data_IF_553724910324
#
_entry.id   IF_553724910324
#
_cell.length_a   1.000
_cell.length_b   1.000
_cell.length_c   1.000
_cell.angle_alpha   90.00
_cell.angle_beta   90.00
_cell.angle_gamma   90.00
#
_symmetry.space_group_name_H-M   'P 1'
#
loop_
_entity.id
_entity.type
_entity.pdbx_description
1 polymer ?
#
# COMPACT_ATOMS: atom_id res chain seq x y z
N UNK A 1 65.28 -41.80 -4.20
CA UNK A 1 64.44 -40.78 -2.86
C UNK A 1 63.39 -40.38 -3.68
N UNK A 2 61.69 -41.08 -3.38
CA UNK A 2 60.98 -40.73 -4.23
C UNK A 2 60.31 -38.94 -3.72
N UNK A 3 59.82 -38.43 -4.41
CA UNK A 3 58.77 -37.18 -3.88
C UNK A 3 57.98 -37.89 -3.71
N UNK A 4 57.22 -37.14 -2.12
CA UNK A 4 55.71 -37.60 -1.69
C UNK A 4 54.79 -36.05 -2.56
N UNK A 5 53.85 -36.48 -3.56
CA UNK A 5 52.74 -35.74 -3.98
C UNK A 5 52.14 -35.65 -3.07
N UNK A 6 51.55 -34.16 -2.12
CA UNK A 6 50.61 -33.71 -1.31
C UNK A 6 49.38 -33.44 -2.24
N UNK A 7 48.88 -34.04 -2.17
CA UNK A 7 46.64 -33.84 -2.92
C UNK A 7 46.00 -33.21 -2.12
N UNK A 8 45.84 -31.59 -1.90
CA UNK A 8 45.13 -30.69 -1.33
C UNK A 8 43.74 -30.97 -1.91
N UNK A 9 43.32 -31.60 -1.15
CA UNK A 9 41.43 -32.17 -1.74
C UNK A 9 40.98 -30.68 -1.27
N UNK A 10 40.47 -29.97 -1.71
CA UNK A 10 39.34 -28.15 -1.37
C UNK A 10 37.98 -29.11 -1.02
N UNK A 11 37.24 -29.22 -0.51
CA UNK A 11 36.19 -29.80 -0.35
C UNK A 11 35.38 -28.36 -0.24
N UNK A 12 34.61 -28.16 -1.31
CA UNK A 12 33.43 -27.40 -1.44
C UNK A 12 32.40 -27.44 -0.83
N UNK A 13 32.06 -26.78 0.70
CA UNK A 13 30.53 -26.68 1.08
C UNK A 13 29.97 -25.97 0.78
N UNK A 14 28.85 -26.42 -0.56
CA UNK A 14 28.03 -25.63 -0.97
C UNK A 14 26.85 -25.53 -0.02
N UNK A 15 26.73 -24.31 0.57
CA UNK A 15 25.69 -24.04 1.72
C UNK A 15 24.23 -23.79 0.78
N UNK A 16 24.03 -24.75 0.91
CA UNK A 16 21.74 -25.10 0.55
C UNK A 16 21.02 -23.67 0.91
N UNK A 17 21.30 -22.31 0.73
CA UNK A 17 20.11 -21.94 1.10
C UNK A 17 18.42 -22.62 1.20
N UNK A 18 18.02 -22.73 2.28
CA UNK A 18 16.47 -23.06 1.82
C UNK A 18 15.76 -21.67 1.88
N UNK A 19 14.84 -21.92 0.92
CA UNK A 19 14.15 -20.31 1.09
C UNK A 19 12.89 -21.09 1.88
N UNK A 20 12.80 -20.31 2.48
CA UNK A 20 11.73 -20.69 3.60
C UNK A 20 10.44 -19.65 3.03
N UNK A 21 9.37 -20.74 2.24
CA UNK A 21 8.02 -19.48 1.83
C UNK A 21 7.93 -18.64 2.81
N UNK A 22 7.84 -17.47 2.61
CA UNK A 22 7.00 -16.76 4.03
C UNK A 22 5.81 -16.79 3.98
N UNK A 23 5.23 -17.61 5.05
CA UNK A 23 3.52 -17.38 5.03
C UNK A 23 2.95 -16.32 4.76
N UNK A 24 2.43 -15.92 3.69
CA UNK A 24 1.35 -14.72 3.75
C UNK A 24 0.24 -14.99 4.34
N UNK A 25 0.26 -14.42 5.65
CA UNK A 25 -0.94 -14.12 5.95
C UNK A 25 -1.90 -13.35 5.33
N UNK A 26 -3.37 -14.24 5.02
CA UNK A 26 -4.43 -13.16 4.68
C UNK A 26 -4.30 -12.33 5.72
N UNK A 27 -5.14 -10.88 4.99
CA UNK A 27 -4.91 -10.12 6.18
C UNK A 27 -6.70 -10.05 6.45
N UNK A 28 -6.70 -9.79 7.67
CA UNK A 28 -8.04 -9.74 8.81
C UNK A 28 -8.72 -9.02 8.27
N UNK A 29 -10.31 -9.69 7.74
CA UNK A 29 -11.71 -9.35 7.04
C UNK A 29 -12.06 -8.00 8.56
N UNK A 30 -11.70 -6.91 7.96
CA UNK A 30 -12.63 -6.10 9.22
C UNK A 30 -14.12 -6.17 8.94
N UNK A 31 -14.93 -6.25 8.23
CA UNK A 31 -16.01 -6.56 7.94
C UNK A 31 -16.47 -6.93 7.32
N UNK A 32 -17.53 -7.51 6.64
CA UNK A 32 -18.01 -8.20 5.53
C UNK A 32 -19.76 -7.22 5.21
N UNK A 33 -19.89 -6.57 4.32
CA UNK A 33 -20.96 -5.72 4.38
C UNK A 33 -21.26 -6.21 3.01
N UNK A 34 -23.21 -5.40 3.30
CA UNK A 34 -23.82 -5.73 2.06
C UNK A 34 -23.83 -4.50 0.96
N UNK A 35 -24.08 -5.23 -0.46
CA UNK A 35 -23.97 -4.09 -1.15
C UNK A 35 -22.73 -3.72 -2.15
N UNK A 36 -22.90 -2.37 -2.23
CA UNK A 36 -21.61 -2.35 -3.27
C UNK A 36 -20.97 -1.12 -2.53
N UNK A 37 -19.92 -0.74 -2.20
CA UNK A 37 -18.84 0.23 -1.66
C UNK A 37 -19.00 1.91 -2.10
N UNK A 38 -18.70 2.05 -3.38
CA UNK A 38 -19.04 3.68 -4.09
C UNK A 38 -20.81 3.44 -4.99
N UNK A 39 -21.18 2.54 -4.63
CA UNK A 39 -22.47 2.58 -5.24
C UNK A 39 -23.63 2.74 -3.90
N UNK A 40 -23.60 3.48 -2.76
CA UNK A 40 -24.48 3.29 -2.08
C UNK A 40 -23.97 3.13 -0.77
N UNK A 41 -23.01 2.13 -0.29
CA UNK A 41 -22.83 2.28 1.02
C UNK A 41 -21.68 3.48 1.75
N UNK A 42 -20.52 3.24 0.67
CA UNK A 42 -19.38 4.60 1.04
C UNK A 42 -19.68 6.00 0.51
N UNK A 43 -20.47 6.00 -0.35
CA UNK A 43 -20.79 7.39 -1.28
C UNK A 43 -21.44 6.84 -2.52
N UNK A 44 -22.24 7.99 -3.04
CA UNK A 44 -22.86 7.93 -4.64
C UNK A 44 -22.00 8.47 -5.36
N UNK A 45 -20.63 6.95 -6.29
CA UNK A 45 -20.59 7.62 -7.09
C UNK A 45 -19.17 7.02 -6.88
N UNK A 46 -17.73 7.06 -7.80
CA UNK A 46 -16.32 6.58 -7.21
C UNK A 46 -16.23 7.97 -6.70
N UNK A 47 -15.87 9.21 -7.02
CA UNK A 47 -15.37 10.42 -6.66
C UNK A 47 -15.95 11.12 -5.19
N UNK A 48 -17.12 10.82 -4.93
CA UNK A 48 -17.35 10.66 -3.69
C UNK A 48 -17.52 9.57 -2.18
N UNK A 49 -16.77 8.27 -2.90
CA UNK A 49 -16.64 7.14 -2.37
C UNK A 49 -15.60 7.37 -1.17
N UNK A 50 -15.77 6.95 0.29
CA UNK A 50 -14.51 7.10 1.13
C UNK A 50 -15.31 6.14 2.46
N UNK A 51 -14.37 5.81 3.02
CA UNK A 51 -14.82 4.93 4.09
C UNK A 51 -15.37 5.75 5.26
N UNK A 52 -16.32 5.54 5.95
CA UNK A 52 -17.37 5.87 6.89
C UNK A 52 -16.37 6.24 8.22
N UNK A 53 -16.55 6.96 8.76
CA UNK A 53 -16.03 7.09 10.34
C UNK A 53 -15.84 6.21 11.06
N UNK A 54 -17.16 5.43 11.04
CA UNK A 54 -17.26 4.22 11.74
C UNK A 54 -15.76 3.09 11.70
N UNK A 55 -15.38 2.99 10.33
CA UNK A 55 -13.99 2.65 9.87
C UNK A 55 -12.97 3.08 10.00
N UNK A 56 -13.15 4.31 10.06
CA UNK A 56 -11.85 5.54 9.69
C UNK A 56 -12.05 6.73 10.28
N UNK A 57 -11.51 7.22 11.08
CA UNK A 57 -11.85 8.39 11.83
C UNK A 57 -11.55 9.42 11.09
N UNK A 58 -10.55 9.65 10.00
CA UNK A 58 -10.55 10.27 8.65
C UNK A 58 -11.41 10.50 7.42
N UNK A 59 -12.31 9.12 7.89
CA UNK A 59 -12.90 9.23 6.36
C UNK A 59 -12.40 9.10 4.73
N UNK A 60 -11.51 8.05 5.40
CA UNK A 60 -10.68 7.77 3.71
C UNK A 60 -10.58 8.03 2.52
N UNK A 61 -10.74 8.65 1.80
CA UNK A 61 -10.89 8.94 0.13
C UNK A 61 -10.57 7.45 -0.61
N UNK A 62 -11.38 7.60 -1.62
CA UNK A 62 -10.85 6.05 -2.60
C UNK A 62 -9.70 6.75 -3.69
N UNK A 63 -8.88 6.29 -3.58
CA UNK A 63 -7.65 6.18 -4.69
C UNK A 63 -7.73 6.05 -5.93
N UNK A 64 -8.27 4.47 -5.79
CA UNK A 64 -8.61 4.02 -6.98
C UNK A 64 -9.35 2.45 -6.93
N UNK A 65 -9.69 2.19 -8.37
CA UNK A 65 -10.77 1.12 -8.38
C UNK A 65 -10.69 0.25 -9.66
N UNK A 66 -10.65 -1.35 -9.66
CA UNK A 66 -9.99 -2.19 -10.95
C UNK A 66 -11.09 -2.80 -10.75
N UNK A 67 -11.87 -2.70 -12.13
CA UNK A 67 -13.06 -3.72 -12.54
C UNK A 67 -12.53 -4.66 -13.00
N UNK A 68 -13.17 -5.75 -12.65
CA UNK A 68 -12.38 -7.29 -13.42
C UNK A 68 -13.16 -7.50 -14.56
N UNK A 69 -14.70 -6.83 -14.83
CA UNK A 69 -15.42 -7.32 -16.29
C UNK A 69 -15.24 -6.44 -17.35
N UNK A 70 -14.65 -4.95 -16.77
CA UNK A 70 -14.38 -4.52 -17.95
C UNK A 70 -12.27 -4.48 -18.00
N UNK A 71 -11.88 -4.87 -17.06
CA UNK A 71 -10.05 -4.69 -17.01
C UNK A 71 -9.98 -3.87 -16.84
N UNK A 72 -10.79 -2.19 -16.33
CA UNK A 72 -10.10 -0.74 -16.21
C UNK A 72 -10.23 -0.94 -14.76
N UNK A 73 -9.17 0.20 -14.86
CA UNK A 73 -9.01 1.34 -13.64
C UNK A 73 -9.66 2.49 -13.89
N UNK A 74 -10.02 3.26 -12.62
CA UNK A 74 -10.58 4.52 -12.25
C UNK A 74 -10.18 5.10 -11.11
N UNK A 75 -9.30 6.44 -11.54
CA UNK A 75 -8.59 7.04 -10.48
C UNK A 75 -9.24 8.32 -10.04
N UNK A 76 -9.16 8.62 -8.72
CA UNK A 76 -9.70 9.33 -8.19
C UNK A 76 -8.31 10.92 -7.94
N UNK A 77 -7.85 10.94 -9.97
CA UNK A 77 -7.35 11.85 -10.20
C UNK A 77 -7.26 13.51 -9.49
N UNK A 78 -8.61 13.80 -9.48
CA UNK A 78 -9.02 15.23 -8.75
C UNK A 78 -8.10 15.27 -7.07
N UNK A 79 -7.99 14.00 -6.59
CA UNK A 79 -7.36 13.86 -5.25
C UNK A 79 -5.86 13.73 -5.08
N UNK A 80 -5.73 12.94 -6.24
CA UNK A 80 -4.54 11.57 -6.21
C UNK A 80 -4.00 12.10 -8.06
N UNK A 81 -3.55 13.15 -8.24
CA UNK A 81 -3.31 13.06 -9.85
C UNK A 81 -2.07 12.36 -10.28
N UNK A 82 -1.27 11.77 -9.16
CA UNK A 82 0.25 11.27 -9.63
C UNK A 82 -0.18 9.84 -9.97
N UNK A 83 -1.40 9.88 -9.19
CA UNK A 83 -1.71 7.99 -8.88
C UNK A 83 -2.27 7.48 -10.46
N UNK A 84 -1.56 6.62 -10.78
CA UNK A 84 -1.86 5.33 -12.51
C UNK A 84 -2.34 4.01 -12.35
N UNK A 85 -2.76 3.34 -13.23
CA UNK A 85 -2.06 2.16 -13.25
C UNK A 85 -1.06 1.57 -13.35
N UNK A 86 0.05 2.16 -13.50
CA UNK A 86 1.54 1.78 -13.82
C UNK A 86 2.05 1.44 -11.94
N UNK A 87 1.46 1.50 -11.14
CA UNK A 87 1.74 2.24 -9.69
C UNK A 87 1.12 0.63 -9.45
N UNK A 88 0.31 0.06 -9.26
CA UNK A 88 -0.44 -1.48 -8.92
C UNK A 88 -0.41 -2.33 -9.75
N UNK A 89 -0.07 -3.55 -9.26
CA UNK A 89 -0.15 -4.70 -9.29
C UNK A 89 -1.39 -5.69 -9.00
N UNK A 90 -2.01 -6.87 -9.82
CA UNK A 90 -3.31 -7.51 -8.66
C UNK A 90 -2.55 -8.52 -9.88
N UNK A 91 -2.89 -9.83 -9.06
CA UNK A 91 -2.82 -11.07 -8.63
C UNK A 91 -4.01 -11.47 -9.06
N UNK A 92 -5.04 -12.43 -9.75
CA UNK A 92 -6.11 -12.19 -9.27
C UNK A 92 -6.49 -14.01 -9.96
N UNK A 93 -6.39 -14.57 -8.39
CA UNK A 93 -6.47 -16.22 -8.11
C UNK A 93 -8.16 -16.74 -8.89
N UNK A 94 -8.12 -18.02 -9.46
CA UNK A 94 -9.42 -18.37 -9.25
C UNK A 94 -10.35 -19.04 -7.84
N UNK A 95 -11.02 -18.86 -7.53
CA UNK A 95 -12.10 -18.77 -6.36
C UNK A 95 -11.98 -17.36 -5.44
N UNK A 96 -11.88 -16.51 -5.78
CA UNK A 96 -12.08 -15.47 -5.12
C UNK A 96 -11.14 -14.59 -4.46
N UNK A 97 -9.85 -14.53 -4.43
CA UNK A 97 -8.87 -14.76 -3.53
C UNK A 97 -7.28 -14.43 -4.51
N UNK A 98 -6.61 -13.04 -3.98
CA UNK A 98 -5.81 -12.46 -4.86
C UNK A 98 -4.71 -11.85 -3.82
N UNK A 99 -3.48 -10.79 -4.62
CA UNK A 99 -2.55 -10.37 -3.68
C UNK A 99 -2.82 -9.14 -4.77
N UNK A 100 -1.84 -8.19 -3.79
CA UNK A 100 -2.39 -6.59 -4.45
C UNK A 100 -0.83 -6.08 -4.52
N UNK A 101 0.04 -5.49 -5.25
CA UNK A 101 1.35 -4.25 -4.44
C UNK A 101 1.01 -3.67 -5.10
N UNK A 102 1.50 -2.14 -4.56
CA UNK A 102 1.49 -0.93 -4.96
C UNK A 102 2.49 -0.02 -4.56
N UNK A 103 2.98 0.15 -6.06
CA UNK A 103 4.59 1.46 -5.72
C UNK A 103 4.08 3.03 -5.64
N UNK A 104 4.08 3.30 -4.58
CA UNK A 104 3.79 5.14 -4.80
C UNK A 104 4.91 5.91 -4.74
N UNK A 105 4.65 6.61 -5.95
CA UNK A 105 5.89 7.95 -5.98
C UNK A 105 5.84 8.40 -4.61
N UNK A 106 6.97 9.48 -4.19
CA UNK A 106 6.83 10.21 -3.14
C UNK A 106 5.75 11.27 -2.47
N UNK A 107 4.81 11.79 -3.82
CA UNK A 107 3.78 12.33 -3.28
C UNK A 107 2.43 11.66 -2.86
N UNK A 108 2.18 10.45 -3.15
CA UNK A 108 1.39 9.62 -3.19
C UNK A 108 0.75 9.27 -1.76
N UNK A 109 -0.68 8.96 -2.35
CA UNK A 109 -1.34 8.27 -1.02
C UNK A 109 -0.85 6.86 -0.74
N UNK A 110 -0.45 6.35 0.95
CA UNK A 110 -0.41 5.35 1.35
C UNK A 110 -1.71 4.40 1.55
N UNK A 111 -1.61 3.33 1.19
CA UNK A 111 -2.96 2.65 1.36
C UNK A 111 -3.67 2.26 2.69
N UNK A 112 -4.26 2.34 3.24
CA UNK A 112 -5.24 2.02 4.77
C UNK A 112 -6.14 1.43 4.65
N UNK A 113 -6.96 1.15 3.88
CA UNK A 113 -7.88 0.50 3.38
C UNK A 113 -8.24 0.20 1.90
N UNK A 114 -8.68 -1.55 1.86
CA UNK A 114 -9.12 -1.99 0.46
C UNK A 114 -10.49 -2.93 0.65
N UNK A 115 -11.19 -2.93 -0.32
CA UNK A 115 -12.19 -3.59 -0.70
C UNK A 115 -12.26 -4.53 -1.63
N UNK A 116 -12.34 -5.91 -1.53
CA UNK A 116 -12.59 -6.65 -2.20
C UNK A 116 -14.15 -6.98 -2.61
N UNK A 117 -14.54 -6.89 -3.99
CA UNK A 117 -16.40 -7.19 -3.97
C UNK A 117 -16.12 -8.48 -4.49
N UNK A 118 -17.19 -9.06 -4.29
CA UNK A 118 -17.84 -10.83 -4.66
C UNK A 118 -18.97 -10.68 -4.47
N UNK A 119 -20.02 -11.22 -5.67
CA UNK A 119 -21.67 -11.38 -5.11
C UNK A 119 -21.98 -10.39 -4.41
N UNK A 120 -23.30 -10.19 -3.66
CA UNK A 120 -24.09 -9.26 -3.18
C UNK A 120 -23.18 -8.58 -2.24
N UNK A 121 -22.51 -9.08 -1.60
CA UNK A 121 -21.49 -8.72 -0.18
C UNK A 121 -19.94 -7.94 -0.75
N UNK A 122 -19.21 -6.94 -0.30
CA UNK A 122 -17.75 -7.18 -0.06
C UNK A 122 -17.38 -7.10 1.44
N UNK A 123 -15.82 -7.43 1.50
CA UNK A 123 -15.05 -7.64 2.45
C UNK A 123 -14.01 -6.37 2.41
N UNK A 124 -14.04 -5.17 3.45
CA UNK A 124 -13.62 -4.53 4.48
C UNK A 124 -12.20 -5.22 4.57
N UNK A 125 -10.82 -4.57 4.68
CA UNK A 125 -9.92 -5.29 4.97
C UNK A 125 -8.82 -3.38 5.32
N UNK A 126 -8.58 -3.97 6.64
CA UNK A 126 -7.64 -2.67 7.14
C UNK A 126 -6.00 -3.18 7.15
N UNK A 127 -5.39 -2.42 5.99
CA UNK A 127 -3.77 -2.05 5.88
C UNK A 127 -3.16 -2.11 6.90
N UNK A 128 -2.95 -2.23 7.95
CA UNK A 128 -2.33 -2.17 8.97
C UNK A 128 -1.15 -2.16 9.27
N UNK A 129 -0.12 -3.50 8.55
CA UNK A 129 1.18 -3.71 8.93
C UNK A 129 2.03 -3.31 7.47
N UNK A 130 1.53 -3.76 6.03
CA UNK A 130 2.18 -3.35 5.04
C UNK A 130 1.58 -2.07 3.72
N UNK A 131 1.94 -1.19 4.19
CA UNK A 131 0.89 -0.16 3.19
C UNK A 131 0.88 -0.25 1.36
N UNK A 132 1.91 -1.29 1.30
CA UNK A 132 2.32 -1.13 -0.04
C UNK A 132 2.11 -2.72 -0.73
N UNK A 133 1.37 -3.17 -0.17
CA UNK A 133 0.84 -4.70 -0.41
C UNK A 133 -0.24 -5.32 0.66
N UNK A 134 -1.42 -6.44 0.15
CA UNK A 134 -2.10 -6.98 0.90
C UNK A 134 -2.42 -8.11 -0.31
N UNK A 135 -2.86 -9.21 1.08
CA UNK A 135 -4.20 -10.19 0.12
C UNK A 135 -5.74 -9.90 0.37
N UNK A 136 -6.10 -10.44 -0.35
CA UNK A 136 -7.46 -10.76 -0.38
C UNK A 136 -8.55 -11.54 -0.15
N UNK A 137 -9.69 -12.06 -0.29
CA UNK A 137 -10.50 -12.59 -0.54
C UNK A 137 -11.90 -12.24 -0.41
N UNK A 138 -12.65 -12.81 -0.84
CA UNK A 138 -14.16 -12.00 -1.11
C UNK A 138 -15.14 -12.48 -0.56
N UNK A 139 -16.25 -12.15 -0.03
CA UNK A 139 -17.55 -12.63 0.44
C UNK A 139 -17.69 -14.37 -0.02
N UNK A 140 -17.89 -15.07 1.21
CA UNK A 140 -18.34 -16.24 0.88
C UNK A 140 -19.86 -16.71 0.62
N UNK A 141 -20.05 -17.38 -0.91
CA UNK A 141 -21.46 -17.67 -1.34
C UNK A 141 -22.02 -18.50 0.07
N UNK A 142 -23.27 -18.17 0.49
CA UNK A 142 -24.02 -19.05 1.52
C UNK A 142 -24.33 -20.64 0.78
N UNK A 143 -24.66 -20.40 -0.47
CA UNK A 143 -25.08 -21.78 -0.83
C UNK A 143 -24.28 -22.74 -1.37
N UNK A 144 -22.78 -22.68 -1.20
CA UNK A 144 -21.73 -23.66 -1.65
C UNK A 144 -20.67 -23.53 -0.95
N UNK A 145 -20.98 -22.24 0.38
CA UNK A 145 -19.76 -21.97 1.11
C UNK A 145 -18.13 -21.79 0.52
N UNK A 146 -18.18 -21.50 -0.63
CA UNK A 146 -16.80 -20.72 -1.55
C UNK A 146 -17.02 -19.27 -1.57
N UNK A 147 -15.75 -18.92 -1.57
CA UNK A 147 -16.10 -17.19 -2.25
C UNK A 147 -16.36 -16.71 -3.46
N UNK A 148 -16.86 -15.71 -3.60
CA UNK A 148 -17.29 -15.38 -4.89
C UNK A 148 -16.26 -14.64 -5.97
N UNK A 149 -16.53 -15.01 -7.14
CA UNK A 149 -15.75 -13.92 -7.74
C UNK A 149 -15.28 -12.86 -7.57
N UNK A 150 -14.34 -12.20 -7.97
CA UNK A 150 -13.74 -10.85 -7.59
C UNK A 150 -14.58 -10.21 -8.74
N UNK A 151 -15.26 -9.22 -8.51
CA UNK A 151 -16.41 -8.04 -9.28
C UNK A 151 -15.26 -6.74 -9.35
N UNK A 152 -14.80 -6.15 -8.28
CA UNK A 152 -13.82 -5.28 -8.09
C UNK A 152 -13.09 -4.70 -6.87
N UNK A 153 -11.88 -4.32 -6.85
CA UNK A 153 -11.23 -4.12 -5.89
C UNK A 153 -11.39 -2.71 -5.93
N UNK A 154 -10.99 -2.00 -4.46
CA UNK A 154 -11.09 -0.46 -4.60
C UNK A 154 -10.16 -0.52 -3.18
N UNK A 155 -9.42 0.56 -3.11
CA UNK A 155 -8.39 1.36 -2.86
C UNK A 155 -8.52 2.47 -1.88
N UNK A 156 -8.11 3.00 -0.92
CA UNK A 156 -8.38 3.82 0.01
C UNK A 156 -7.74 4.73 0.89
N UNK A 157 -7.29 5.63 0.65
CA UNK A 157 -5.92 6.33 1.53
C UNK A 157 -6.37 6.94 3.09
N UNK A 158 -5.08 6.72 3.93
CA UNK A 158 -4.86 7.32 5.04
C UNK A 158 -5.75 7.88 5.70
N UNK A 159 -6.25 9.13 5.09
CA UNK A 159 -6.38 10.64 5.20
C UNK A 159 -5.59 11.16 6.10
N UNK A 160 -4.20 10.41 5.98
CA UNK A 160 -2.79 11.35 6.96
C UNK A 160 -2.69 11.33 5.35
N UNK A 161 -1.54 12.57 4.74
CA UNK A 161 -0.93 12.60 3.92
C UNK A 161 0.53 12.66 4.84
N UNK A 162 1.49 11.80 4.07
CA UNK A 162 2.93 11.82 4.25
C UNK A 162 2.85 13.20 4.52
N UNK A 163 3.84 13.66 6.07
CA UNK A 163 4.23 14.98 6.21
C UNK A 163 4.93 15.21 4.88
N UNK A 164 4.96 15.87 4.31
CA UNK A 164 5.42 16.78 3.09
C UNK A 164 7.01 16.95 3.78
N UNK A 165 7.55 16.84 3.56
CA UNK A 165 9.49 16.80 3.85
C UNK A 165 9.35 18.14 3.38
N UNK A 166 8.64 19.42 3.92
CA UNK A 166 9.34 20.51 3.59
C UNK A 166 10.30 20.99 4.00
N UNK A 167 11.16 21.16 2.80
CA UNK A 167 12.60 21.62 2.91
C UNK A 167 12.67 22.48 4.01
N UNK A 168 13.16 22.62 4.83
CA UNK A 168 13.22 23.38 6.14
C UNK A 168 13.51 24.78 5.59
N UNK A 169 12.94 25.92 5.01
CA UNK A 169 12.91 27.02 4.49
C UNK A 169 14.74 27.49 4.96
N UNK A 170 14.90 28.14 3.59
CA UNK A 170 16.80 28.40 4.40
C UNK A 170 16.66 29.84 5.07
N UNK A 171 15.65 30.05 5.66
CA UNK A 171 15.49 31.06 6.93
C UNK A 171 16.33 30.35 8.03
N UNK A 172 16.21 29.34 8.37
CA UNK A 172 17.45 28.37 9.72
C UNK A 172 18.60 28.65 8.92
N UNK A 173 19.20 28.41 7.91
CA UNK A 173 20.01 28.74 7.32
C UNK A 173 20.57 30.28 7.42
N UNK A 174 19.77 31.01 6.85
CA UNK A 174 20.08 32.57 6.89
C UNK A 174 19.96 33.23 8.01
N UNK A 175 19.34 32.83 9.27
CA UNK A 175 19.53 32.57 10.56
C UNK A 175 20.73 32.55 11.32
N UNK A 176 20.88 31.27 11.38
CA UNK A 176 22.62 30.59 11.51
C UNK A 176 23.60 31.53 10.89
N UNK A 177 23.04 32.20 9.44
CA UNK A 177 24.32 33.24 9.04
C UNK A 177 24.32 34.50 9.80
N UNK A 178 23.27 34.85 10.01
CA UNK A 178 22.98 36.34 10.23
C UNK A 178 23.49 36.41 11.94
N UNK A 179 23.48 35.04 12.54
CA UNK A 179 24.11 35.53 13.88
C UNK A 179 25.40 35.27 13.84
N UNK A 180 26.14 34.38 13.55
CA UNK A 180 27.97 34.11 13.14
C UNK A 180 27.98 35.78 12.45
N UNK A 181 27.67 36.33 11.46
CA UNK A 181 27.51 37.09 10.93
C UNK A 181 27.53 38.93 12.45
N UNK A 182 26.78 38.72 13.00
CA UNK A 182 26.89 38.89 14.38
C UNK A 182 27.91 39.09 15.15
N UNK A 183 28.28 37.91 15.64
CA UNK A 183 29.48 37.86 16.96
C UNK A 183 30.56 38.18 16.17
N UNK A 184 31.13 38.13 14.40
CA UNK A 184 32.10 38.56 14.34
C UNK A 184 32.47 40.52 14.14
N UNK A 185 31.07 40.56 14.19
CA UNK A 185 31.53 42.67 14.38
C UNK A 185 31.53 42.67 15.67
N UNK A 186 30.84 42.02 17.04
CA UNK A 186 30.70 42.28 18.06
C UNK A 186 32.35 42.15 18.79
N UNK A 187 33.46 41.25 17.96
CA UNK A 187 35.06 41.33 18.01
C UNK A 187 35.90 41.90 17.96
N UNK A 188 35.38 42.89 16.63
CA UNK A 188 35.74 43.99 15.66
C UNK A 188 36.11 45.11 16.69
N UNK A 189 35.05 45.40 17.37
CA UNK A 189 34.64 46.57 18.72
C UNK A 189 35.59 46.55 20.07
N UNK A 190 35.91 45.48 20.20
CA UNK A 190 36.76 44.99 21.64
C UNK A 190 38.41 45.49 20.85
#
# INVERSE_FOLDING_TARGET
MKPLKNSLAAALTTLAMAVVPALVNAEPVLATIAGSDCSGVFGSGFANCKIPAQYSANQSPVIAKFDVATSSWEFNSALFPGVDATDFTLVINAGGTGTWTYSPEATDPLITFFVAKGGPNFNLFANGGAPNSGTWVTPTNPANGQPFGLSHITFYDTGARPPLDIPEPGTLALVGLAMLGAVTVRRRKS
#
